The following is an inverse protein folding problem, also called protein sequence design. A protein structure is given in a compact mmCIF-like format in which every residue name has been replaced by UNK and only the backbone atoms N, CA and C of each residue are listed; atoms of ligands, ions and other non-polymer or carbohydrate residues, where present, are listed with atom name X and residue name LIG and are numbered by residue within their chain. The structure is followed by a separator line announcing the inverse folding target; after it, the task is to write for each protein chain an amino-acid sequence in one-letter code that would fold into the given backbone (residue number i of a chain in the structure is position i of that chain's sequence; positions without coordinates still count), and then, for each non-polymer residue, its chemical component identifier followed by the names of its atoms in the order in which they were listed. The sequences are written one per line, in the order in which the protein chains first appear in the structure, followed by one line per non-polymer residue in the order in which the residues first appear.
data_IF_777568484939
#
_entry.id   IF_777568484939
#
_cell.length_a   1.000
_cell.length_b   1.000
_cell.length_c   1.000
_cell.angle_alpha   90.00
_cell.angle_beta   90.00
_cell.angle_gamma   90.00
#
_symmetry.space_group_name_H-M   'P 1'
#
loop_
_entity.id
_entity.type
_entity.pdbx_description
1 polymer ?
#
# COMPACT_ATOMS: atom_id res chain seq x y z
N UNK A 1 0.31 -30.65 -4.16
CA UNK A 1 0.31 -29.19 -2.63
C UNK A 1 -1.06 -29.05 -3.36
N UNK A 2 -1.97 -29.23 -2.15
CA UNK A 2 -3.09 -28.96 -2.52
C UNK A 2 -3.38 -27.21 -2.43
N UNK A 3 -3.75 -26.29 -3.59
CA UNK A 3 -4.05 -24.66 -3.14
C UNK A 3 -5.12 -24.41 -3.22
N UNK A 4 -5.79 -23.66 -2.57
CA UNK A 4 -7.34 -23.03 -2.32
C UNK A 4 -7.58 -22.16 -3.56
N UNK A 5 -6.59 -21.32 -3.22
CA UNK A 5 -6.23 -19.85 -3.67
C UNK A 5 -5.69 -19.42 -4.77
N UNK A 6 -5.50 -19.32 -6.11
CA UNK A 6 -4.50 -18.65 -6.86
C UNK A 6 -4.57 -17.27 -7.03
N UNK A 7 -3.87 -16.30 -6.71
CA UNK A 7 -3.50 -15.18 -7.11
C UNK A 7 -2.86 -14.86 -8.27
N UNK A 8 -3.17 -14.35 -9.04
CA UNK A 8 -2.92 -13.79 -10.11
C UNK A 8 -1.94 -12.33 -10.28
N UNK A 9 -0.76 -12.37 -10.13
CA UNK A 9 -0.15 -10.53 -10.16
C UNK A 9 0.15 -10.43 -8.65
N UNK A 10 1.25 -10.38 -8.63
CA UNK A 10 1.83 -9.50 -7.04
C UNK A 10 2.20 -7.92 -7.20
N UNK A 11 1.11 -7.41 -7.29
CA UNK A 11 0.97 -5.94 -7.43
C UNK A 11 0.68 -6.07 -5.78
N UNK A 12 0.11 -4.65 -5.60
CA UNK A 12 -0.34 -4.19 -4.09
C UNK A 12 -1.67 -4.93 -4.26
N UNK A 13 -2.59 -5.15 -4.72
CA UNK A 13 -3.67 -6.10 -4.51
C UNK A 13 -3.49 -7.50 -4.05
N UNK A 14 -3.26 -7.93 -5.09
CA UNK A 14 -2.63 -9.36 -5.19
C UNK A 14 -1.11 -9.81 -3.97
N UNK A 15 -0.72 -8.83 -3.55
CA UNK A 15 0.41 -9.06 -2.08
C UNK A 15 -0.82 -8.75 -0.80
N UNK A 16 -1.83 -7.96 -0.99
CA UNK A 16 -2.97 -7.72 -0.08
C UNK A 16 -3.63 -8.57 0.32
N UNK A 17 -4.16 -9.23 -0.83
CA UNK A 17 -5.31 -10.64 -0.64
C UNK A 17 -4.49 -11.68 -0.04
N UNK A 18 -2.95 -12.07 -0.63
CA UNK A 18 -2.04 -13.04 0.45
C UNK A 18 -1.88 -12.98 1.65
N UNK A 19 -2.05 -11.56 2.17
CA UNK A 19 -1.47 -11.09 3.09
C UNK A 19 -3.13 -11.82 4.15
N UNK A 20 -3.86 -10.97 3.89
CA UNK A 20 -5.48 -11.33 4.24
C UNK A 20 -5.75 -13.22 4.22
N UNK A 21 -5.32 -13.98 3.02
CA UNK A 21 -5.19 -15.17 3.30
C UNK A 21 -4.56 -16.33 4.02
N UNK A 22 -3.56 -15.34 4.37
CA UNK A 22 -2.51 -16.18 5.44
C UNK A 22 -2.71 -15.92 6.84
N UNK A 23 -3.79 -14.42 6.68
CA UNK A 23 -4.10 -14.33 8.11
C UNK A 23 -5.41 -15.02 8.29
N UNK A 24 -6.29 -15.76 7.21
CA UNK A 24 -7.10 -16.78 7.78
C UNK A 24 -6.70 -17.68 7.66
N UNK A 25 -6.00 -18.41 7.26
CA UNK A 25 -4.62 -19.46 7.45
C UNK A 25 -5.47 -19.91 6.12
N UNK A 26 -5.70 -19.84 4.74
CA UNK A 26 -6.16 -20.26 4.26
C UNK A 26 -4.80 -20.52 2.82
N UNK A 27 -4.78 -21.53 2.23
CA UNK A 27 -3.76 -21.89 1.72
C UNK A 27 -3.96 -21.28 -0.20
N UNK A 28 -2.69 -20.43 -0.35
CA UNK A 28 -2.35 -19.72 -1.53
C UNK A 28 -1.73 -20.15 -2.23
N UNK A 29 -1.45 -19.51 -3.79
CA UNK A 29 -0.11 -19.32 -4.47
C UNK A 29 -0.16 -17.99 -4.83
N UNK A 30 0.60 -17.56 -5.03
CA UNK A 30 0.92 -15.78 -5.69
C UNK A 30 1.81 -16.09 -6.99
N UNK A 31 1.21 -16.32 -8.28
CA UNK A 31 2.24 -15.97 -9.09
C UNK A 31 2.52 -14.55 -10.12
N UNK A 32 3.62 -14.00 -10.57
CA UNK A 32 3.53 -12.95 -11.44
C UNK A 32 4.22 -13.28 -12.49
N UNK A 33 4.22 -12.51 -13.64
CA UNK A 33 4.76 -12.30 -15.01
C UNK A 33 5.76 -11.72 -15.10
N UNK A 34 6.32 -10.49 -14.01
CA UNK A 34 7.67 -9.77 -14.30
C UNK A 34 8.07 -10.65 -12.96
N UNK A 35 9.31 -10.92 -12.79
CA UNK A 35 10.93 -11.68 -12.38
C UNK A 35 10.92 -10.45 -10.96
N UNK A 36 11.26 -9.06 -11.74
CA UNK A 36 11.45 -7.89 -10.55
C UNK A 36 10.26 -6.78 -10.76
N UNK A 37 10.46 -6.17 -9.43
CA UNK A 37 9.26 -5.29 -9.18
C UNK A 37 9.47 -4.03 -10.40
N UNK A 38 8.76 -3.21 -10.78
CA UNK A 38 8.38 -2.51 -11.88
C UNK A 38 9.33 -1.25 -10.77
N UNK A 39 10.69 -0.72 -11.41
CA UNK A 39 11.01 0.15 -10.55
C UNK A 39 10.25 1.90 -11.03
N UNK A 40 9.28 1.71 -11.52
CA UNK A 40 8.64 2.90 -11.67
C UNK A 40 7.78 3.53 -10.65
N UNK A 41 7.35 4.62 -10.65
CA UNK A 41 6.67 5.31 -9.29
C UNK A 41 5.13 5.09 -10.07
N UNK A 42 4.58 3.86 -9.86
CA UNK A 42 3.01 4.14 -10.14
C UNK A 42 2.03 4.93 -8.71
N UNK A 43 0.73 5.09 -8.64
CA UNK A 43 -0.33 5.28 -7.62
C UNK A 43 0.61 4.95 -6.30
N UNK A 44 0.37 6.55 -6.07
CA UNK A 44 1.43 6.87 -4.69
C UNK A 44 0.49 7.25 -3.17
N UNK A 45 -0.31 7.46 -3.35
CA UNK A 45 -1.68 8.29 -2.55
C UNK A 45 -2.60 7.09 -1.99
N UNK A 46 -2.39 7.06 -0.41
CA UNK A 46 -2.66 5.96 0.72
C UNK A 46 -4.37 7.16 1.21
N UNK A 47 -5.59 6.35 1.11
CA UNK A 47 -6.44 7.10 2.23
C UNK A 47 -6.71 6.24 3.23
N UNK A 48 -7.04 6.87 3.99
CA UNK A 48 -7.32 6.28 5.61
C UNK A 48 -7.87 4.95 5.76
N UNK A 49 -9.28 4.75 4.42
CA UNK A 49 -9.54 3.18 4.93
C UNK A 49 -8.22 1.81 4.54
N UNK A 50 -7.41 2.48 3.87
CA UNK A 50 -6.37 1.49 3.55
C UNK A 50 -5.34 1.24 4.31
N UNK A 51 -5.06 3.16 5.37
CA UNK A 51 -4.61 2.81 6.12
C UNK A 51 -5.04 1.88 7.46
N UNK A 52 -6.24 2.10 8.06
CA UNK A 52 -6.90 1.06 8.88
C UNK A 52 -6.70 -0.22 8.31
N UNK A 53 -6.82 -0.85 7.38
CA UNK A 53 -6.75 -2.23 6.92
C UNK A 53 -4.89 -2.60 6.98
N UNK A 54 -4.06 -1.39 6.89
CA UNK A 54 -2.82 -2.22 7.65
C UNK A 54 -2.75 -2.36 9.15
N UNK A 55 -3.10 -1.26 9.38
CA UNK A 55 -3.58 -0.94 10.70
C UNK A 55 -3.78 -2.48 11.68
N UNK A 56 -5.47 -2.87 11.17
CA UNK A 56 -5.71 -4.26 10.89
C UNK A 56 -4.91 -5.60 10.92
N UNK A 57 -3.98 -5.64 9.87
CA UNK A 57 -2.81 -6.78 8.93
C UNK A 57 -1.70 -5.98 10.64
N UNK A 58 -1.68 -5.48 11.26
CA UNK A 58 -0.34 -4.80 11.75
C UNK A 58 1.08 -4.50 11.04
N UNK A 59 1.08 -3.76 9.94
CA UNK A 59 1.94 -3.19 9.47
C UNK A 59 2.03 -1.73 8.98
N UNK A 60 0.64 -1.06 9.36
CA UNK A 60 0.83 0.20 9.43
C UNK A 60 1.97 1.39 10.18
N UNK A 61 2.77 0.62 11.04
CA UNK A 61 3.98 1.47 11.69
C UNK A 61 4.93 1.48 10.38
N UNK A 62 5.19 0.51 9.73
CA UNK A 62 6.16 0.19 8.72
C UNK A 62 5.77 1.73 7.47
N UNK A 63 4.17 1.56 7.32
CA UNK A 63 3.84 2.61 6.49
C UNK A 63 4.16 4.18 7.12
N UNK A 64 3.29 4.15 7.89
CA UNK A 64 3.66 5.69 8.63
C UNK A 64 5.37 6.83 9.04
N UNK A 65 6.49 5.34 8.95
CA UNK A 65 7.60 5.63 9.14
C UNK A 65 8.34 6.25 7.31
N UNK A 66 7.33 5.56 6.45
CA UNK A 66 8.17 5.72 5.22
C UNK A 66 7.11 7.29 3.99
N UNK A 67 6.29 6.98 4.87
CA UNK A 67 4.71 7.73 4.09
C UNK A 67 5.10 9.28 4.33
N UNK A 68 4.70 10.13 3.45
CA UNK A 68 4.78 11.38 3.88
C UNK A 68 3.23 11.70 3.45
N UNK A 69 2.94 12.90 4.94
CA UNK A 69 1.11 13.44 4.53
C UNK A 69 1.96 15.07 4.50
N UNK A 70 1.00 15.54 4.20
CA UNK A 70 0.67 17.01 4.51
C UNK A 70 1.87 17.88 2.86
N UNK A 71 1.68 16.50 1.63
CA UNK A 71 1.89 17.01 0.87
C UNK A 71 1.17 17.89 -0.27
N UNK A 72 1.29 19.28 -0.61
CA UNK A 72 0.58 20.18 -1.61
C UNK A 72 1.08 19.84 -2.44
N UNK A 73 0.27 20.11 -4.11
CA UNK A 73 0.01 19.69 -5.26
C UNK A 73 -0.63 21.20 -5.87
N UNK A 74 0.57 21.77 -7.06
CA UNK A 74 0.13 22.54 -7.90
C UNK A 74 0.01 22.17 -9.25
N UNK A 75 -0.16 22.86 -10.15
CA UNK A 75 -0.69 22.24 -11.18
C UNK A 75 -0.03 23.80 -12.20
N UNK A 76 0.80 23.79 -12.99
CA UNK A 76 1.62 25.19 -13.99
C UNK A 76 0.61 24.42 -15.39
N UNK A 77 0.26 25.95 -16.44
CA UNK A 77 0.39 25.76 -17.45
C UNK A 77 0.85 26.96 -17.80
N UNK A 78 1.53 26.71 -18.63
CA UNK A 78 2.75 27.94 -19.62
C UNK A 78 3.74 28.43 -18.44
N UNK A 79 4.02 27.73 -17.74
CA UNK A 79 4.86 28.49 -16.23
C UNK A 79 3.86 29.15 -15.23
N UNK A 80 2.49 29.04 -15.14
CA UNK A 80 1.93 30.18 -14.86
C UNK A 80 1.40 29.34 -13.25
N UNK A 81 1.37 29.39 -12.20
CA UNK A 81 0.69 28.32 -11.42
C UNK A 81 -0.47 28.82 -11.78
N UNK A 82 -1.84 27.89 -11.94
CA UNK A 82 -3.28 27.69 -11.98
C UNK A 82 -3.66 27.35 -10.79
N UNK A 83 -3.42 25.92 -10.45
CA UNK A 83 -4.24 25.34 -9.06
C UNK A 83 -3.15 25.07 -8.07
N UNK A 84 -3.26 25.36 -6.69
CA UNK A 84 -2.76 24.69 -5.85
C UNK A 84 -3.84 23.86 -4.93
N UNK A 85 -3.40 22.43 -4.62
CA UNK A 85 -3.77 21.80 -3.72
C UNK A 85 -3.57 21.05 -2.27
N UNK A 86 -3.87 22.10 -1.55
CA UNK A 86 -3.19 21.48 0.15
C UNK A 86 -4.05 20.28 0.92
N UNK A 87 -3.82 19.57 0.99
CA UNK A 87 -3.98 18.47 1.20
C UNK A 87 -3.98 18.58 2.63
N UNK A 88 -3.31 19.11 3.24
CA UNK A 88 -3.43 19.66 5.13
C UNK A 88 -4.46 19.95 5.42
N UNK A 89 -5.60 20.27 4.77
CA UNK A 89 -6.68 21.07 4.55
C UNK A 89 -7.69 19.80 4.59
N UNK A 90 -7.90 18.29 4.17
CA UNK A 90 -8.36 17.16 4.27
C UNK A 90 -8.09 16.88 5.01
N UNK A 91 -8.69 16.82 6.23
CA UNK A 91 -8.37 15.84 7.15
C UNK A 91 -10.14 15.22 7.73
N UNK A 92 -9.84 13.97 7.58
CA UNK A 92 -10.70 13.12 7.89
C UNK A 92 -11.01 13.18 10.10
N UNK A 93 -12.21 13.08 10.07
CA UNK A 93 -12.52 13.69 11.81
C UNK A 93 -12.40 11.95 12.17
N UNK A 94 -13.20 11.00 11.40
CA UNK A 94 -13.45 9.84 12.13
C UNK A 94 -12.91 8.73 11.73
N UNK A 95 -11.13 8.73 12.08
CA UNK A 95 -10.33 7.89 11.50
C UNK A 95 -9.00 8.24 12.55
N UNK A 96 -8.07 7.26 12.57
CA UNK A 96 -6.66 7.82 13.62
C UNK A 96 -5.89 7.76 12.36
N UNK A 97 -6.51 7.82 11.17
CA UNK A 97 -5.61 8.59 9.57
C UNK A 97 -6.36 9.58 9.26
N UNK A 98 -5.84 11.04 9.56
CA UNK A 98 -7.05 11.68 9.21
C UNK A 98 -6.36 12.73 8.09
N UNK A 99 -5.22 11.70 7.59
CA UNK A 99 -4.39 12.70 6.58
C UNK A 99 -4.61 11.41 5.16
N UNK A 100 -4.27 12.33 3.79
CA UNK A 100 -3.63 11.69 2.99
C UNK A 100 -2.30 11.40 2.94
N UNK A 101 -1.77 10.07 2.54
CA UNK A 101 -0.38 9.40 2.68
C UNK A 101 0.38 9.49 1.58
N UNK A 102 1.66 9.03 1.23
CA UNK A 102 2.08 9.61 0.14
C UNK A 102 3.33 8.49 0.29
N UNK A 103 3.07 7.49 -0.40
CA UNK A 103 4.09 6.60 -0.36
C UNK A 103 4.38 5.86 -2.04
N UNK A 104 5.56 5.74 -2.56
CA UNK A 104 5.70 5.18 -4.01
C UNK A 104 5.04 3.42 -3.34
N UNK A 105 4.47 3.22 -4.69
CA UNK A 105 3.89 1.44 -4.31
C UNK A 105 5.38 0.69 -4.27
N UNK A 106 6.10 1.05 -4.91
CA UNK A 106 7.32 0.10 -5.06
C UNK A 106 7.59 -0.26 -3.17
N UNK A 107 7.47 0.43 -2.86
CA UNK A 107 7.47 0.50 -1.15
C UNK A 107 6.35 0.09 0.00
N UNK A 108 5.36 0.02 -0.95
CA UNK A 108 3.89 -0.61 -0.49
C UNK A 108 4.10 -1.97 -0.40
N UNK A 109 4.61 -2.67 -2.18
CA UNK A 109 4.68 -4.08 -2.04
C UNK A 109 5.66 -4.52 -1.11
N UNK A 110 6.83 -3.97 -1.02
CA UNK A 110 8.26 -4.05 0.04
C UNK A 110 7.61 -4.39 1.19
N UNK A 111 6.94 -4.04 1.86
CA UNK A 111 6.54 -4.21 3.18
C UNK A 111 5.48 -5.12 3.15
N UNK A 112 4.51 -5.28 2.20
CA UNK A 112 3.68 -6.22 1.99
C UNK A 112 4.35 -7.73 2.13
N UNK A 113 5.28 -7.74 1.13
CA UNK A 113 6.36 -9.15 1.11
C UNK A 113 6.99 -9.11 2.33
N UNK A 114 7.44 -8.29 2.69
CA UNK A 114 8.50 -8.72 4.05
C UNK A 114 7.56 -9.34 5.43
N UNK A 115 5.98 -9.01 5.37
CA UNK A 115 5.00 -9.39 6.06
C UNK A 115 4.90 -10.59 5.98
N UNK A 116 4.57 -11.04 4.46
CA UNK A 116 4.44 -12.39 3.88
C UNK A 116 5.80 -13.69 4.26
N UNK A 117 6.91 -12.89 4.07
CA UNK A 117 8.16 -13.55 4.67
C UNK A 117 8.34 -14.11 5.64
N UNK A 118 8.05 -12.76 6.95
CA UNK A 118 8.36 -13.16 7.92
C UNK A 118 6.93 -14.26 8.76
N UNK A 119 6.20 -14.28 8.22
CA UNK A 119 5.10 -14.88 8.53
C UNK A 119 4.95 -16.56 8.44
N UNK A 120 5.65 -16.67 7.20
CA UNK A 120 5.61 -18.08 6.54
C UNK A 120 7.11 -18.81 6.98
N UNK A 121 7.82 -17.82 7.81
CA UNK A 121 8.97 -18.83 8.43
C UNK A 121 8.32 -18.96 10.29
N UNK A 122 7.19 -18.35 10.05
CA UNK A 122 6.61 -18.75 11.73
C UNK A 122 5.81 -20.08 11.70
N UNK A 123 5.68 -21.23 10.50
CA UNK A 123 4.67 -22.31 10.61
C UNK A 123 6.09 -22.86 10.08
#
# INVERSE_FOLDING_TARGET
MNTEVLIVGAGPTGLMMACQLLRYDVKFRILDKQRDRVHESRAFAIQAKSMEIFQNLGVVDEFLKLARSNVDFAFFINGKKQIEIKFKHFKHQDTPFPSVYFLPQTETERILIEFLEKKRYLY
#
